data_IF_744749988043
#
_entry.id   IF_744749988043
#
_cell.length_a   1.000
_cell.length_b   1.000
_cell.length_c   1.000
_cell.angle_alpha   90.00
_cell.angle_beta   90.00
_cell.angle_gamma   90.00
#
_symmetry.space_group_name_H-M   'P 1'
#
loop_
_entity.id
_entity.type
_entity.pdbx_description
1 polymer ?
#
# COMPACT_ATOMS: atom_id res chain seq x y z
N UNK A 1 2.27 1.20 9.05
CA UNK A 1 0.98 0.90 8.50
C UNK A 1 -0.17 1.86 8.49
N UNK A 2 -1.08 1.10 7.01
CA UNK A 2 -2.40 2.44 6.97
C UNK A 2 -3.23 1.55 7.25
N UNK A 3 -4.37 2.40 8.04
CA UNK A 3 -5.88 1.65 8.00
C UNK A 3 -6.73 2.02 8.03
N UNK A 4 -8.18 1.65 8.04
CA UNK A 4 -9.72 2.28 8.22
C UNK A 4 -10.18 2.56 7.15
N UNK A 5 -10.48 3.29 6.52
CA UNK A 5 -11.57 4.08 5.29
C UNK A 5 -10.77 5.15 4.40
N UNK A 6 -10.56 5.02 3.41
CA UNK A 6 -9.68 6.05 2.62
C UNK A 6 -10.56 6.78 1.40
N UNK A 7 -11.69 7.61 1.18
CA UNK A 7 -12.25 8.22 0.82
C UNK A 7 -12.07 9.63 0.52
N UNK A 8 -10.88 10.66 0.84
CA UNK A 8 -11.01 11.96 0.63
C UNK A 8 -11.30 12.41 -0.73
N UNK A 9 -11.85 13.43 -0.20
CA UNK A 9 -12.34 14.57 -1.36
C UNK A 9 -11.47 15.17 -2.46
N UNK A 10 -10.33 15.48 -1.41
CA UNK A 10 -8.96 16.24 -2.02
C UNK A 10 -7.87 14.91 -1.45
N UNK A 11 -7.70 14.37 -2.63
CA UNK A 11 -7.31 13.09 -2.11
C UNK A 11 -5.54 13.41 -2.49
N UNK A 12 -5.24 13.67 -3.46
CA UNK A 12 -3.80 14.30 -3.66
C UNK A 12 -3.16 15.54 -2.54
N UNK A 13 -3.88 16.45 -1.96
CA UNK A 13 -3.62 16.72 -1.28
C UNK A 13 -3.60 16.43 0.33
N UNK A 14 -4.41 15.44 0.37
CA UNK A 14 -4.63 14.31 1.39
C UNK A 14 -3.00 13.42 1.98
N UNK A 15 -2.88 12.32 0.35
CA UNK A 15 -1.80 11.91 0.57
C UNK A 15 -0.14 12.59 0.04
N UNK A 16 -0.51 13.39 -0.09
CA UNK A 16 1.26 13.71 -0.71
C UNK A 16 2.17 14.05 0.18
N UNK A 17 1.70 14.68 1.84
CA UNK A 17 2.46 14.37 2.86
C UNK A 17 3.00 12.83 2.74
N UNK A 18 2.23 12.04 3.00
CA UNK A 18 2.49 10.67 3.25
C UNK A 18 3.25 10.16 1.94
N UNK A 19 3.53 10.44 0.75
CA UNK A 19 4.16 10.03 -0.41
C UNK A 19 5.15 10.78 0.03
N UNK A 20 4.90 12.06 0.08
CA UNK A 20 6.73 12.45 0.31
C UNK A 20 7.73 12.01 1.67
N UNK A 21 6.68 11.47 2.53
CA UNK A 21 7.84 10.99 3.88
C UNK A 21 8.29 9.35 3.57
N UNK A 22 7.38 8.86 2.35
CA UNK A 22 7.87 7.56 2.03
C UNK A 22 9.38 7.64 0.85
N UNK A 23 9.28 8.72 0.42
CA UNK A 23 10.38 9.05 -0.52
C UNK A 23 11.35 9.70 0.24
N UNK A 24 11.32 9.90 1.24
CA UNK A 24 12.75 10.59 2.31
C UNK A 24 12.95 9.76 2.89
N UNK A 25 11.94 8.33 3.52
CA UNK A 25 12.30 7.31 4.09
C UNK A 25 13.09 6.23 3.32
N UNK A 26 12.97 6.47 2.33
CA UNK A 26 13.80 5.26 1.17
C UNK A 26 15.16 5.89 0.64
N UNK A 27 15.56 6.75 1.15
CA UNK A 27 16.82 7.54 0.84
C UNK A 27 18.26 6.70 2.14
N UNK A 28 17.16 6.34 3.23
CA UNK A 28 17.54 5.85 4.33
C UNK A 28 16.93 4.26 5.09
N UNK A 29 16.73 3.46 4.08
CA UNK A 29 15.68 2.57 4.73
C UNK A 29 16.01 1.40 6.04
N UNK A 30 15.24 1.02 6.51
CA UNK A 30 16.04 0.38 7.82
C UNK A 30 16.32 -1.46 6.90
N UNK A 31 17.10 -2.25 7.45
CA UNK A 31 17.33 -3.37 6.93
C UNK A 31 16.10 -4.29 6.37
N UNK A 32 14.56 -3.81 6.81
CA UNK A 32 13.49 -4.38 6.73
C UNK A 32 12.65 -3.47 6.71
N UNK A 33 11.86 -3.21 5.83
CA UNK A 33 10.42 -2.54 5.65
C UNK A 33 9.51 -3.40 5.24
N UNK A 34 8.40 -2.91 5.96
CA UNK A 34 7.42 -3.54 5.95
C UNK A 34 6.21 -2.82 5.84
N UNK A 35 5.73 -2.96 5.05
CA UNK A 35 4.24 -1.80 4.76
C UNK A 35 2.71 -2.83 5.12
N UNK A 36 2.07 -2.31 6.30
CA UNK A 36 0.97 -2.98 6.05
C UNK A 36 0.04 -2.37 5.85
N UNK A 37 -1.08 -2.76 5.45
CA UNK A 37 -2.11 -2.27 4.67
C UNK A 37 -3.69 -2.78 5.05
N UNK A 38 -4.53 -2.22 6.24
CA UNK A 38 -5.46 -2.74 6.94
C UNK A 38 -6.71 -1.84 6.09
N UNK A 39 -7.41 -1.47 4.87
CA UNK A 39 -8.00 -0.96 4.48
C UNK A 39 -9.55 -1.41 4.65
N UNK A 40 -10.52 -0.82 4.90
CA UNK A 40 -11.81 -1.41 4.79
C UNK A 40 -12.54 -0.91 3.91
N UNK A 41 -12.14 0.47 3.06
CA UNK A 41 -12.75 0.33 2.00
C UNK A 41 -11.82 1.63 1.23
N UNK A 42 -11.81 2.04 -0.36
CA UNK A 42 -10.50 2.39 -0.71
C UNK A 42 -11.61 3.24 -1.89
N UNK A 43 -11.62 4.57 -2.74
CA UNK A 43 -12.17 4.68 -3.59
C UNK A 43 -11.27 4.75 -4.90
N UNK A 44 -11.95 5.03 -6.09
CA UNK A 44 -10.63 5.32 -7.15
C UNK A 44 -9.44 6.16 -6.62
N UNK A 45 -9.97 7.52 -6.27
CA UNK A 45 -8.90 7.93 -6.05
C UNK A 45 -7.93 7.56 -5.11
N UNK A 46 -8.01 7.19 -4.00
CA UNK A 46 -7.30 6.25 -3.08
C UNK A 46 -6.42 5.58 -3.25
N UNK A 47 -7.41 4.57 -4.37
CA UNK A 47 -6.20 3.86 -5.18
C UNK A 47 -5.26 4.21 -6.11
N UNK A 48 -5.49 5.36 -6.50
CA UNK A 48 -4.52 6.05 -7.55
C UNK A 48 -3.31 6.58 -6.78
N UNK A 49 -3.92 6.87 -5.85
CA UNK A 49 -2.56 7.48 -4.55
C UNK A 49 -2.17 6.56 -3.86
N UNK A 50 -2.61 5.31 -3.45
CA UNK A 50 -1.29 4.13 -2.63
C UNK A 50 -0.94 3.35 -3.68
N UNK A 51 -0.93 3.79 -5.30
CA UNK A 51 0.02 3.28 -5.87
C UNK A 51 1.41 4.03 -5.87
N UNK A 52 0.98 5.53 -5.78
CA UNK A 52 2.11 6.32 -5.68
C UNK A 52 3.17 6.09 -4.25
N UNK A 53 2.29 5.71 -3.33
CA UNK A 53 3.17 4.97 -2.36
C UNK A 53 3.79 3.62 -2.53
N UNK A 54 3.16 3.28 -3.34
CA UNK A 54 4.25 1.57 -3.49
C UNK A 54 5.74 2.36 -3.96
N UNK A 55 5.71 3.42 -5.25
CA UNK A 55 6.33 3.27 -6.09
C UNK A 55 7.79 3.69 -5.97
N UNK A 56 8.54 4.36 -4.53
CA UNK A 56 9.64 4.20 -3.71
C UNK A 56 9.85 2.98 -3.19
N UNK A 57 8.69 2.41 -2.61
CA UNK A 57 8.69 0.80 -1.83
C UNK A 57 9.24 -0.51 -3.29
N UNK A 58 8.96 -0.08 -4.66
CA UNK A 58 9.32 -1.02 -5.34
C UNK A 58 10.71 -0.55 -5.74
N UNK A 59 11.36 0.32 -5.81
CA UNK A 59 12.46 0.83 -6.20
C UNK A 59 13.47 0.76 -5.10
N UNK A 60 13.17 0.51 -3.92
CA UNK A 60 14.06 0.07 -2.82
C UNK A 60 14.17 -1.85 -2.48
N UNK A 61 13.11 -2.40 -4.02
CA UNK A 61 13.21 -3.69 -3.71
C UNK A 61 13.73 -3.63 -5.05
N UNK A 62 13.78 -3.12 -6.48
CA UNK A 62 14.70 -3.75 -7.22
C UNK A 62 16.32 -3.07 -6.51
N UNK A 63 16.61 -2.46 -5.90
CA UNK A 63 18.05 -1.74 -5.69
C UNK A 63 18.32 -3.55 -4.45
N UNK A 64 17.42 -4.38 -4.66
CA UNK A 64 17.95 -5.48 -3.08
C UNK A 64 17.37 -5.18 -1.89
N UNK A 65 17.11 -4.26 -1.52
CA UNK A 65 16.22 -3.90 -0.16
C UNK A 65 15.68 -5.04 0.19
N UNK A 66 15.00 -5.41 1.50
CA UNK A 66 14.16 -6.38 1.89
C UNK A 66 13.26 -5.28 2.31
N UNK A 67 12.02 -5.69 0.81
CA UNK A 67 11.24 -4.88 1.37
C UNK A 67 9.34 -6.04 1.42
N UNK A 68 8.67 -5.63 1.89
CA UNK A 68 7.19 -6.47 1.99
C UNK A 68 6.17 -5.52 2.13
N UNK A 69 5.39 -5.75 1.61
CA UNK A 69 3.38 -4.95 1.14
C UNK A 69 3.06 -6.25 1.72
N UNK A 70 2.26 -5.99 3.00
CA UNK A 70 0.88 -6.93 3.25
C UNK A 70 -0.28 -5.92 3.04
N UNK A 71 -0.97 -6.93 2.20
CA UNK A 71 -2.38 -6.05 2.10
C UNK A 71 -3.02 -6.76 2.86
N UNK A 72 -3.49 -6.39 4.17
CA UNK A 72 -5.27 -7.20 4.42
C UNK A 72 -6.18 -7.28 4.51
N UNK A 73 -7.35 -7.80 4.09
CA UNK A 73 -8.59 -7.69 3.62
C UNK A 73 -9.64 -8.66 4.49
N UNK A 74 -10.84 -8.34 4.42
CA UNK A 74 -11.96 -9.44 5.22
C UNK A 74 -12.47 -10.44 4.43
N UNK A 75 -12.66 -11.73 4.83
CA UNK A 75 -12.52 -12.78 3.86
C UNK A 75 -13.91 -12.83 2.72
N UNK A 76 -14.86 -11.59 3.45
CA UNK A 76 -16.05 -11.30 2.37
C UNK A 76 -16.16 -10.30 1.51
N UNK A 77 -15.36 -9.47 1.95
CA UNK A 77 -14.72 -8.56 1.08
C UNK A 77 -13.96 -8.40 -0.26
N UNK A 78 -14.82 -9.14 -1.41
CA UNK A 78 -14.47 -9.62 -2.74
C UNK A 78 -14.05 -8.06 -3.58
N UNK A 79 -14.16 -7.02 -3.29
CA UNK A 79 -13.41 -5.54 -3.83
C UNK A 79 -12.10 -5.70 -3.33
N UNK A 80 -11.83 -5.64 -2.09
CA UNK A 80 -10.53 -5.63 -1.54
C UNK A 80 -9.92 -6.76 -1.84
N UNK A 81 -10.11 -7.62 -1.78
CA UNK A 81 -9.07 -8.59 -2.65
C UNK A 81 -8.89 -8.48 -3.99
N UNK A 82 -10.57 -7.64 -4.59
CA UNK A 82 -9.54 -7.35 -6.43
C UNK A 82 -8.71 -6.52 -5.81
N UNK A 83 -8.66 -5.36 -5.60
CA UNK A 83 -7.95 -4.24 -5.41
C UNK A 83 -6.76 -4.93 -5.23
N UNK A 84 -6.28 -5.36 -3.95
CA UNK A 84 -4.99 -6.27 -4.04
C UNK A 84 -4.38 -6.69 -5.14
N UNK A 85 -5.20 -7.74 -5.76
CA UNK A 85 -4.65 -8.79 -6.87
C UNK A 85 -4.93 -7.75 -8.16
N UNK A 86 -5.40 -6.20 -8.46
CA UNK A 86 -5.09 -5.41 -9.26
C UNK A 86 -3.44 -5.06 -8.66
N UNK A 87 -3.07 -4.35 -7.77
CA UNK A 87 -2.07 -3.89 -7.57
C UNK A 87 -0.69 -5.10 -7.29
N UNK A 88 -1.02 -5.99 -7.02
CA UNK A 88 -0.02 -6.93 -7.07
C UNK A 88 0.40 -7.81 -9.25
N UNK A 89 -0.40 -7.23 -9.81
CA UNK A 89 -0.52 -7.34 -11.13
C UNK A 89 0.69 -6.50 -11.85
N UNK A 90 1.02 -5.29 -10.60
CA UNK A 90 1.33 -4.07 -11.46
C UNK A 90 2.75 -3.76 -11.16
N UNK A 91 2.92 -4.66 -9.39
CA UNK A 91 4.09 -4.56 -8.40
C UNK A 91 4.55 -5.48 -9.14
N UNK A 92 6.18 -5.52 -8.62
CA UNK A 92 7.31 -6.55 -8.74
C UNK A 92 7.72 -6.72 -7.07
N UNK A 93 7.62 -5.98 -6.39
CA UNK A 93 7.75 -5.86 -4.35
C UNK A 93 7.39 -7.19 -4.06
N UNK A 94 7.96 -8.21 -2.96
CA UNK A 94 6.66 -8.46 -2.41
C UNK A 94 5.57 -8.11 -1.77
N UNK A 95 4.41 -8.83 -2.66
CA UNK A 95 3.08 -8.33 -1.79
C UNK A 95 2.22 -9.37 -1.11
N UNK A 96 1.76 -9.77 -0.02
CA UNK A 96 1.03 -10.94 0.20
C UNK A 96 -0.07 -10.26 0.88
N UNK A 97 -1.39 -10.86 -0.20
CA UNK A 97 -2.91 -11.27 0.01
C UNK A 97 -3.05 -11.97 1.48
N UNK A 98 -3.38 -11.12 2.51
CA UNK A 98 -3.46 -12.10 4.15
C UNK A 98 -5.45 -11.77 3.87
N UNK A 99 -6.05 -12.50 4.17
CA UNK A 99 -7.81 -12.25 4.77
C UNK A 99 -7.59 -13.15 6.04
N UNK A 100 -8.57 -12.07 6.61
CA UNK A 100 -8.53 -12.01 8.30
C UNK A 100 -10.45 -12.26 8.55
N UNK A 101 -10.59 -12.36 9.55
CA UNK A 101 -12.15 -12.86 10.09
C UNK A 101 -12.81 -11.19 10.13
N UNK A 102 -11.47 -10.51 10.77
CA UNK A 102 -12.99 -9.00 11.08
C UNK A 102 -11.70 -8.05 11.06
N UNK A 103 -11.87 -6.63 10.84
CA UNK A 103 -11.13 -5.44 11.26
C UNK A 103 -10.88 -5.16 12.49
#
# INVERSE_FOLDING_TARGET
>A
ELSGRSIPEAAYEFFAPLTEWVKAYAENPADKTLLNLRLEYINSNSFKMILDIFKPLEQLHQEGKNVTVNWYYEEDDEAMLEAAEDYREVLTVPFKVIAVDEF
#
